data_IF_588910822741
#
_entry.id   IF_588910822741
#
_cell.length_a   1.000
_cell.length_b   1.000
_cell.length_c   1.000
_cell.angle_alpha   90.00
_cell.angle_beta   90.00
_cell.angle_gamma   90.00
#
_symmetry.space_group_name_H-M   'P 1'
#
loop_
_entity.id
_entity.type
_entity.pdbx_description
1 polymer ?
#
# COMPACT_ATOMS: atom_id res chain seq x y z
N UNK A 1 32.68 54.90 -26.26
CA UNK A 1 32.83 53.40 -26.06
C UNK A 1 33.02 52.09 -25.09
N UNK A 2 33.03 53.15 -23.64
CA UNK A 2 32.65 52.69 -22.26
C UNK A 2 31.21 52.03 -21.97
N UNK A 3 29.84 53.12 -22.25
CA UNK A 3 28.78 52.70 -22.24
C UNK A 3 28.47 51.76 -23.36
N UNK A 4 28.69 51.77 -24.26
CA UNK A 4 28.43 50.37 -25.19
C UNK A 4 28.34 49.39 -24.80
N UNK A 5 29.90 49.19 -23.84
CA UNK A 5 30.39 47.97 -23.33
C UNK A 5 29.49 47.31 -21.74
N UNK A 6 29.00 48.41 -21.51
CA UNK A 6 27.94 48.22 -20.06
C UNK A 6 26.81 47.91 -20.28
N UNK A 7 26.71 48.65 -21.55
CA UNK A 7 24.70 47.69 -21.96
C UNK A 7 24.74 46.33 -22.54
N UNK A 8 25.98 46.05 -23.44
CA UNK A 8 25.92 44.64 -23.76
C UNK A 8 26.47 43.76 -22.75
N UNK A 9 27.19 43.64 -21.57
CA UNK A 9 27.30 43.31 -20.40
C UNK A 9 26.20 42.95 -19.61
N UNK A 10 25.13 44.03 -19.09
CA UNK A 10 23.85 44.13 -18.98
C UNK A 10 23.02 43.13 -19.61
N UNK A 11 23.04 43.21 -21.01
CA UNK A 11 22.17 42.14 -21.89
C UNK A 11 22.61 41.22 -21.83
N UNK A 12 23.85 40.47 -21.75
CA UNK A 12 24.24 39.18 -21.24
C UNK A 12 24.15 38.64 -20.27
N UNK A 13 23.79 39.34 -18.58
CA UNK A 13 23.55 39.09 -17.72
C UNK A 13 22.14 38.88 -17.63
N UNK A 14 21.14 39.71 -18.55
CA UNK A 14 19.76 39.72 -18.10
C UNK A 14 19.63 38.55 -18.84
N UNK A 15 20.18 37.68 -19.93
CA UNK A 15 20.14 36.89 -21.14
C UNK A 15 20.49 35.41 -20.27
N UNK A 16 21.25 35.37 -19.32
CA UNK A 16 21.61 34.01 -18.37
C UNK A 16 21.12 34.40 -17.30
N UNK A 17 19.83 35.39 -16.33
CA UNK A 17 19.05 34.95 -15.43
C UNK A 17 17.83 34.49 -16.30
N UNK A 18 17.39 34.83 -17.32
CA UNK A 18 16.74 33.78 -17.94
C UNK A 18 16.40 32.90 -18.30
N UNK A 19 17.78 32.72 -19.03
CA UNK A 19 17.98 31.25 -19.10
C UNK A 19 17.89 30.18 -17.98
N UNK A 20 18.55 30.85 -16.97
CA UNK A 20 18.25 29.88 -16.08
C UNK A 20 17.16 29.94 -15.33
N UNK A 21 16.64 31.14 -14.78
CA UNK A 21 14.77 31.11 -14.40
C UNK A 21 13.94 29.98 -15.36
N UNK A 22 14.27 30.01 -16.51
CA UNK A 22 13.56 29.15 -18.07
C UNK A 22 13.69 27.66 -17.36
N UNK A 23 15.31 27.32 -17.17
CA UNK A 23 15.63 26.00 -16.81
C UNK A 23 14.87 25.61 -15.58
N UNK A 24 15.37 26.19 -14.65
CA UNK A 24 14.24 25.89 -12.83
C UNK A 24 13.32 25.92 -13.19
N UNK A 25 12.11 26.67 -13.95
CA UNK A 25 10.83 25.91 -14.61
C UNK A 25 10.80 24.68 -15.13
N UNK A 26 11.25 24.48 -16.33
CA UNK A 26 11.31 23.56 -16.81
C UNK A 26 11.41 21.58 -15.86
N UNK A 27 12.43 22.46 -14.98
CA UNK A 27 13.08 21.40 -14.26
C UNK A 27 12.26 20.85 -13.21
N UNK A 28 11.53 21.80 -12.52
CA UNK A 28 9.96 22.23 -11.70
C UNK A 28 9.17 21.13 -12.24
N UNK A 29 8.95 21.45 -13.18
CA UNK A 29 7.93 20.96 -13.96
C UNK A 29 7.90 19.41 -14.94
N UNK A 30 8.86 18.96 -14.74
CA UNK A 30 9.04 17.56 -15.42
C UNK A 30 9.02 16.77 -14.02
N UNK A 31 9.85 17.40 -13.02
CA UNK A 31 9.52 16.30 -11.37
C UNK A 31 8.16 15.91 -10.90
N UNK A 32 7.17 16.87 -11.40
CA UNK A 32 5.86 16.66 -11.35
C UNK A 32 5.22 15.88 -12.38
N UNK A 33 5.60 15.93 -13.22
CA UNK A 33 4.92 14.45 -14.11
C UNK A 33 5.44 13.35 -14.20
N UNK A 34 6.45 12.97 -13.54
CA UNK A 34 6.80 11.61 -13.28
C UNK A 34 6.34 11.22 -11.65
N UNK A 35 5.40 11.61 -11.55
CA UNK A 35 4.80 11.06 -10.48
C UNK A 35 3.44 10.50 -10.57
N UNK A 36 3.06 8.64 -10.53
CA UNK A 36 2.45 8.30 -11.00
C UNK A 36 1.50 7.53 -10.21
N UNK A 37 1.63 7.79 -8.82
CA UNK A 37 1.61 6.69 -7.40
C UNK A 37 1.88 7.27 -6.05
N UNK A 38 1.20 6.98 -5.19
CA UNK A 38 1.51 7.22 -3.01
C UNK A 38 3.26 7.30 -3.25
N UNK A 39 3.77 6.15 -3.48
CA UNK A 39 4.60 5.78 -3.23
C UNK A 39 5.98 7.12 -3.48
N UNK A 40 6.03 7.27 -5.25
CA UNK A 40 7.02 8.43 -5.74
C UNK A 40 5.88 9.77 -5.11
N UNK A 41 4.85 9.83 -4.71
CA UNK A 41 4.55 10.78 -4.25
C UNK A 41 5.55 11.23 -2.89
N UNK A 42 5.23 9.78 -2.17
CA UNK A 42 5.79 9.83 -0.72
C UNK A 42 7.46 10.38 -1.19
N UNK A 43 7.76 9.33 -1.48
CA UNK A 43 9.62 9.59 -1.89
C UNK A 43 9.86 10.89 -2.39
N UNK A 44 9.10 11.69 -3.17
CA UNK A 44 9.24 13.41 -3.80
C UNK A 44 9.27 14.01 -2.60
N UNK A 45 8.52 13.82 -1.44
CA UNK A 45 8.61 14.32 0.24
C UNK A 45 7.29 15.14 0.36
N UNK A 46 6.54 15.21 -0.55
CA UNK A 46 5.02 15.70 -0.98
C UNK A 46 4.48 15.69 0.52
N UNK A 47 3.41 16.66 0.76
CA UNK A 47 2.91 16.71 2.04
C UNK A 47 1.56 15.07 2.23
N UNK A 48 1.74 14.56 3.18
CA UNK A 48 1.05 13.25 3.25
C UNK A 48 -0.24 13.79 4.93
N UNK A 49 -1.46 13.61 4.10
CA UNK A 49 -2.50 13.61 5.26
C UNK A 49 -2.73 12.60 6.31
N UNK A 50 -3.25 13.05 7.38
CA UNK A 50 -3.82 12.20 8.37
C UNK A 50 -5.18 11.62 8.45
N UNK A 51 -5.18 10.63 6.87
CA UNK A 51 -5.70 9.57 6.69
C UNK A 51 -5.79 8.43 6.97
N UNK A 52 -6.79 7.20 6.72
CA UNK A 52 -6.97 6.67 6.39
C UNK A 52 -7.82 6.03 5.13
N UNK A 53 -7.37 5.73 4.27
CA UNK A 53 -5.83 5.42 4.00
C UNK A 53 -4.99 6.42 3.79
N UNK A 54 -3.48 6.45 4.17
CA UNK A 54 -2.74 7.78 3.34
C UNK A 54 -3.21 8.38 2.52
N UNK A 55 -3.07 9.98 1.87
CA UNK A 55 -3.03 10.32 1.14
C UNK A 55 -1.78 11.46 0.83
N UNK A 56 -1.50 11.60 -0.26
CA UNK A 56 -0.61 12.22 -0.76
C UNK A 56 -0.31 13.32 -1.48
N UNK A 57 -0.45 14.69 -1.36
CA UNK A 57 -1.04 15.80 -2.09
C UNK A 57 0.07 16.18 -2.92
N UNK A 58 0.42 16.63 -3.95
CA UNK A 58 1.57 17.33 -5.09
C UNK A 58 1.49 18.90 -5.29
N UNK A 59 2.07 19.87 -5.42
CA UNK A 59 1.81 21.19 -5.38
C UNK A 59 1.00 21.64 -6.88
N UNK A 60 1.10 20.56 -7.81
CA UNK A 60 -0.33 20.85 -8.97
C UNK A 60 -1.42 20.23 -8.88
N UNK A 61 -1.48 20.39 -7.71
CA UNK A 61 -2.94 19.74 -7.45
C UNK A 61 -3.58 18.47 -7.35
N UNK A 62 -2.90 17.31 -7.20
CA UNK A 62 -3.28 16.24 -8.14
C UNK A 62 -3.10 15.26 -6.42
N UNK A 63 -4.15 13.63 -5.92
CA UNK A 63 -3.42 13.52 -5.02
C UNK A 63 -3.48 11.77 -5.37
N UNK A 64 -2.58 11.35 -4.65
CA UNK A 64 -2.40 10.38 -4.40
C UNK A 64 -2.76 8.93 -3.08
N UNK A 65 -3.35 8.09 -3.23
CA UNK A 65 -4.44 7.48 -2.52
C UNK A 65 -3.26 6.18 -2.34
N UNK A 66 -2.82 6.03 -0.87
CA UNK A 66 -2.21 4.45 -0.37
C UNK A 66 -3.26 3.22 -1.13
N UNK A 67 -2.44 2.41 -1.43
CA UNK A 67 -2.71 1.12 -1.62
C UNK A 67 -3.11 0.00 -0.53
N UNK A 68 -4.16 -0.39 -0.53
CA UNK A 68 -4.55 -0.92 0.97
C UNK A 68 -5.47 -2.19 1.17
N UNK A 69 -5.27 -2.56 -0.43
CA UNK A 69 -5.74 -3.67 -1.31
C UNK A 69 -7.69 -4.04 -0.52
N UNK A 70 -8.41 -4.13 -0.42
CA UNK A 70 -10.02 -4.41 -0.47
C UNK A 70 -10.35 -4.16 1.14
N UNK A 71 -9.38 -3.46 2.04
CA UNK A 71 -9.59 -3.39 3.98
C UNK A 71 -10.79 -2.99 3.98
N UNK A 72 -11.22 -1.73 3.38
CA UNK A 72 -12.33 -1.02 3.84
C UNK A 72 -13.35 -1.56 3.05
N UNK A 73 -13.33 -2.44 1.82
CA UNK A 73 -14.54 -2.79 1.87
C UNK A 73 -14.91 -4.10 2.48
N UNK A 74 -14.23 -4.53 3.27
CA UNK A 74 -13.99 -5.95 4.49
C UNK A 74 -14.77 -5.95 5.86
N UNK A 75 -14.43 -4.04 5.94
CA UNK A 75 -14.71 -3.62 7.66
C UNK A 75 -15.30 -4.29 8.18
N UNK A 76 -16.70 -4.70 7.82
CA UNK A 76 -17.82 -4.85 8.22
C UNK A 76 -18.21 -6.53 8.77
N UNK A 77 -16.62 -6.87 7.84
CA UNK A 77 -16.84 -8.83 8.33
C UNK A 77 -15.86 -9.26 8.55
N UNK A 78 -14.49 -8.53 8.42
CA UNK A 78 -12.92 -8.71 8.62
C UNK A 78 -12.01 -7.71 9.36
N UNK A 79 -11.54 -7.73 9.72
CA UNK A 79 -10.20 -6.70 10.56
C UNK A 79 -9.06 -7.34 10.73
N UNK A 80 -7.99 -6.80 10.42
CA UNK A 80 -6.62 -7.49 10.43
C UNK A 80 -6.15 -6.04 11.27
N UNK A 81 -5.42 -6.26 12.12
CA UNK A 81 -4.64 -5.52 13.34
C UNK A 81 -2.89 -5.82 12.87
N UNK A 82 -2.67 -6.87 12.57
CA UNK A 82 -0.86 -7.42 12.21
C UNK A 82 -1.41 -8.25 11.26
N UNK A 83 -0.39 -8.17 10.37
CA UNK A 83 -0.07 -7.01 9.65
C UNK A 83 -0.94 -5.86 9.13
N UNK A 84 -0.45 -4.78 9.11
CA UNK A 84 -0.94 -3.21 8.65
C UNK A 84 -1.07 -3.55 7.14
N UNK A 85 -1.85 -3.11 6.17
CA UNK A 85 -1.40 -2.65 4.73
C UNK A 85 0.58 -1.81 4.73
N UNK A 86 1.10 -2.82 3.77
CA UNK A 86 2.45 -1.74 3.30
C UNK A 86 3.36 -2.13 4.26
N UNK A 87 3.07 -2.74 5.52
CA UNK A 87 4.12 -2.92 6.51
C UNK A 87 5.42 -4.42 6.21
N UNK A 88 6.14 -3.90 6.31
CA UNK A 88 7.18 -4.81 6.23
C UNK A 88 7.83 -6.12 7.22
N UNK A 89 7.46 -6.97 6.74
CA UNK A 89 7.09 -8.24 7.34
C UNK A 89 8.11 -8.95 7.01
N UNK A 90 8.70 -10.46 8.75
CA UNK A 90 9.70 -10.96 8.68
C UNK A 90 9.15 -12.08 8.27
N UNK A 91 9.92 -13.60 8.42
CA UNK A 91 9.71 -15.14 8.82
C UNK A 91 9.89 -15.78 10.24
N UNK A 92 8.84 -15.88 10.79
CA UNK A 92 7.43 -16.00 10.83
C UNK A 92 6.50 -14.69 10.61
N UNK A 93 5.64 -14.65 9.62
CA UNK A 93 4.67 -13.83 9.48
C UNK A 93 3.47 -14.35 10.76
N UNK A 94 3.20 -13.25 11.93
CA UNK A 94 2.27 -13.62 12.89
C UNK A 94 1.41 -12.67 12.07
N UNK A 95 -0.26 -12.90 12.15
CA UNK A 95 -0.98 -12.61 12.32
C UNK A 95 -2.19 -12.43 13.29
N UNK A 96 -2.75 -11.45 12.86
CA UNK A 96 -4.19 -11.01 14.14
C UNK A 96 -4.95 -10.10 13.70
N UNK A 97 -6.21 -10.63 14.39
CA UNK A 97 -7.35 -9.59 13.61
C UNK A 97 -8.73 -10.26 14.49
N UNK A 98 -10.23 -9.79 13.76
CA UNK A 98 -11.08 -9.93 14.19
C UNK A 98 -12.08 -10.43 12.81
N UNK A 99 -12.77 -11.41 12.98
CA UNK A 99 -14.06 -11.66 11.80
C UNK A 99 -15.17 -12.37 12.02
N UNK A 100 -16.15 -11.75 11.12
CA UNK A 100 -17.50 -12.18 11.71
C UNK A 100 -17.46 -13.57 11.74
N UNK A 101 -18.16 -14.22 12.91
CA UNK A 101 -18.42 -15.73 12.52
C UNK A 101 -18.69 -16.72 11.66
N UNK A 102 -19.60 -16.18 10.59
CA UNK A 102 -19.59 -16.52 9.17
C UNK A 102 -18.24 -16.43 8.58
N UNK A 103 -17.09 -16.35 8.56
CA UNK A 103 -16.03 -16.23 8.26
C UNK A 103 -15.47 -17.85 8.79
N UNK A 104 -15.73 -18.69 9.36
CA UNK A 104 -15.09 -19.59 10.40
C UNK A 104 -15.85 -20.89 10.01
N UNK A 105 -14.59 -21.84 9.66
CA UNK A 105 -15.79 -23.35 9.53
C UNK A 105 -14.86 -23.91 10.29
N UNK A 106 -15.46 -24.76 11.56
CA UNK A 106 -14.58 -25.47 12.79
C UNK A 106 -13.40 -24.56 13.11
N UNK A 107 -13.89 -23.51 13.79
CA UNK A 107 -13.21 -22.00 14.40
C UNK A 107 -11.95 -21.93 13.51
N UNK A 108 -11.47 -22.14 12.40
CA UNK A 108 -10.88 -21.85 11.51
C UNK A 108 -10.97 -21.04 9.92
N UNK A 109 -10.20 -20.71 9.20
CA UNK A 109 -10.71 -20.39 7.81
C UNK A 109 -8.98 -20.44 7.12
N UNK A 110 -8.71 -20.40 6.09
CA UNK A 110 -7.39 -20.33 5.28
C UNK A 110 -7.06 -18.93 4.93
N UNK A 111 -5.48 -19.15 5.45
CA UNK A 111 -4.70 -17.66 4.79
C UNK A 111 -3.33 -18.23 4.04
N UNK A 112 -3.20 -17.50 2.83
CA UNK A 112 -2.37 -17.36 1.91
C UNK A 112 -1.24 -16.19 1.63
N UNK A 113 -0.05 -16.51 1.46
CA UNK A 113 0.79 -15.37 1.12
C UNK A 113 1.64 -15.89 -0.04
N UNK A 114 0.79 -14.56 -1.14
CA UNK A 114 1.63 -14.31 -2.14
C UNK A 114 2.70 -13.38 -2.66
N UNK A 115 3.43 -13.49 -3.91
CA UNK A 115 4.11 -12.44 -4.49
C UNK A 115 3.13 -11.86 -5.50
N UNK A 116 4.37 -10.88 -5.81
CA UNK A 116 3.62 -9.86 -6.58
C UNK A 116 3.10 -10.42 -8.31
N UNK A 117 3.48 -11.65 -8.20
CA UNK A 117 3.14 -12.02 -9.73
C UNK A 117 2.46 -13.41 -9.28
N UNK A 118 1.09 -13.50 -8.15
CA UNK A 118 0.70 -14.62 -7.74
C UNK A 118 1.11 -15.57 -7.44
N UNK A 119 2.86 -15.62 -7.13
CA UNK A 119 3.37 -17.46 -6.62
C UNK A 119 2.82 -17.06 -5.09
N UNK A 120 2.33 -18.63 -4.61
CA UNK A 120 2.32 -18.76 -3.57
C UNK A 120 3.42 -18.81 -2.86
N UNK A 121 3.94 -18.44 -1.76
CA UNK A 121 5.48 -18.35 -0.60
C UNK A 121 5.01 -19.19 0.57
N UNK A 122 3.72 -19.31 1.20
CA UNK A 122 2.91 -19.80 2.09
C UNK A 122 1.78 -19.91 2.29
N UNK A 123 1.19 -20.93 2.94
CA UNK A 123 -0.19 -20.97 3.53
C UNK A 123 -0.01 -21.36 5.24
N UNK A 124 -1.43 -21.06 5.89
CA UNK A 124 -1.68 -21.32 6.99
C UNK A 124 -3.32 -21.19 7.41
N UNK A 125 -3.52 -21.37 8.43
CA UNK A 125 -4.66 -21.67 8.84
C UNK A 125 -4.60 -20.85 10.17
N UNK A 126 -5.83 -19.71 9.80
CA UNK A 126 -6.39 -18.98 10.83
C UNK A 126 -7.27 -19.42 12.46
N UNK A 127 -7.06 -19.72 13.73
CA UNK A 127 -7.62 -19.97 14.48
C UNK A 127 -9.06 -18.80 15.43
N UNK A 128 -9.87 -19.35 15.41
CA UNK A 128 -10.72 -18.31 16.68
C UNK A 128 -9.90 -18.41 17.52
N UNK A 129 -9.92 -17.25 18.59
CA UNK A 129 -9.92 -17.49 19.62
C UNK A 129 -11.25 -17.28 20.71
N UNK A 130 -11.88 -17.71 20.56
CA UNK A 130 -13.16 -17.89 20.88
C UNK A 130 -14.79 -18.96 20.53
N UNK A 131 -15.88 -18.80 20.96
CA UNK A 131 -17.32 -18.98 20.33
C UNK A 131 -17.47 -18.41 19.29
N UNK A 132 -16.94 -19.26 17.90
CA UNK A 132 -17.23 -18.56 16.13
C UNK A 132 -18.68 -18.73 15.49
N UNK A 133 -19.60 -19.63 16.50
CA UNK A 133 -20.65 -19.87 16.09
C UNK A 133 -21.68 -18.34 16.21
N UNK A 134 -21.16 -17.36 16.02
CA UNK A 134 -21.65 -16.10 16.07
C UNK A 134 -22.04 -15.41 15.03
N UNK A 135 -22.61 -13.73 15.00
CA UNK A 135 -22.98 -12.84 14.15
C UNK A 135 -22.17 -11.83 14.57
N UNK A 136 -21.35 -11.61 15.67
CA UNK A 136 -20.23 -10.94 16.42
C UNK A 136 -18.75 -10.80 15.56
N UNK A 137 -18.04 -10.15 16.08
CA UNK A 137 -16.74 -10.14 15.48
C UNK A 137 -16.00 -11.00 17.00
N UNK A 138 -15.11 -11.95 15.98
CA UNK A 138 -14.30 -12.89 17.07
C UNK A 138 -13.18 -12.78 16.87
N UNK A 139 -12.07 -12.60 17.63
CA UNK A 139 -10.49 -12.79 17.47
C UNK A 139 -9.97 -13.69 16.71
N UNK A 140 -8.88 -13.76 16.36
CA UNK A 140 -8.89 -14.55 15.93
C UNK A 140 -6.60 -14.89 15.62
N UNK A 141 -6.07 -15.37 15.52
CA UNK A 141 -4.68 -15.46 15.57
C UNK A 141 -4.20 -16.55 14.29
N UNK A 142 -2.87 -16.42 13.83
CA UNK A 142 -2.09 -17.31 12.98
C UNK A 142 -0.93 -16.93 12.78
N UNK A 143 0.18 -18.09 12.57
CA UNK A 143 1.10 -17.81 12.36
C UNK A 143 1.62 -18.41 10.67
N UNK A 144 2.17 -18.21 9.80
CA UNK A 144 2.75 -18.34 8.82
C UNK A 144 3.94 -18.19 8.16
N UNK A 145 4.65 -19.50 8.06
CA UNK A 145 6.35 -19.69 7.19
C UNK A 145 6.49 -19.19 5.88
N UNK A 146 6.98 -18.60 5.29
CA UNK A 146 6.81 -18.24 4.21
C UNK A 146 8.32 -18.79 3.41
N UNK A 147 8.56 -19.23 1.73
CA UNK A 147 9.47 -19.54 1.50
C UNK A 147 10.27 -17.77 0.73
N UNK A 148 11.74 -17.85 0.70
CA UNK A 148 12.25 -16.71 0.46
C UNK A 148 11.53 -16.06 -1.01
N UNK A 149 11.54 -14.57 -0.63
CA UNK A 149 10.44 -14.43 -1.65
C UNK A 149 10.92 -13.70 -2.73
N UNK A 150 10.83 -13.43 -4.34
CA UNK A 150 11.94 -13.68 -5.34
C UNK A 150 11.32 -11.73 -5.71
N UNK A 151 10.27 -11.32 -4.84
CA UNK A 151 10.47 -9.70 -4.50
C UNK A 151 10.07 -9.67 -3.56
N UNK A 152 10.36 -8.09 -3.05
CA UNK A 152 10.03 -7.62 -2.14
C UNK A 152 8.61 -6.96 -1.64
N UNK A 153 7.32 -7.10 -2.55
CA UNK A 153 5.85 -6.83 -2.24
C UNK A 153 5.34 -8.13 -2.13
N UNK A 154 4.10 -8.35 -1.73
CA UNK A 154 3.52 -9.59 -1.64
C UNK A 154 2.13 -8.78 -1.12
N UNK A 155 1.16 -10.38 -1.23
CA UNK A 155 -0.50 -10.06 -0.35
C UNK A 155 -0.28 -11.18 0.35
N UNK A 156 -0.97 -10.87 1.46
CA UNK A 156 -1.35 -11.64 2.07
C UNK A 156 -3.14 -11.68 2.03
N UNK A 157 -3.76 -13.06 1.71
CA UNK A 157 -4.98 -13.14 1.32
C UNK A 157 -5.76 -14.09 2.41
N UNK A 158 -6.53 -13.54 3.53
CA UNK A 158 -7.33 -13.95 3.80
C UNK A 158 -8.52 -14.62 3.61
N UNK A 159 -9.06 -15.77 3.56
CA UNK A 159 -10.23 -16.60 2.78
C UNK A 159 -11.02 -17.02 3.38
N UNK A 160 -11.99 -17.04 3.42
CA UNK A 160 -13.19 -16.96 4.43
C UNK A 160 -13.64 -18.65 3.61
N UNK A 161 -13.87 -19.41 4.97
CA UNK A 161 -14.05 -21.00 4.98
C UNK A 161 -15.22 -21.08 3.77
N UNK A 162 -14.96 -21.64 3.17
CA UNK A 162 -16.41 -22.38 1.87
C UNK A 162 -16.72 -23.71 1.93
N UNK A 163 -17.13 -24.55 2.98
CA UNK A 163 -17.17 -26.10 2.59
C UNK A 163 -18.05 -26.34 1.23
N UNK A 164 -18.70 -25.95 1.28
CA UNK A 164 -19.38 -26.23 -0.25
C UNK A 164 -18.94 -26.20 -1.22
N UNK A 165 -17.72 -25.27 -1.81
CA UNK A 165 -17.11 -24.98 -2.89
C UNK A 165 -17.74 -24.21 -3.81
N UNK A 166 -18.97 -23.23 -3.34
CA UNK A 166 -19.72 -22.27 -3.95
C UNK A 166 -19.40 -20.95 -4.21
N UNK A 167 -18.82 -20.35 -5.26
CA UNK A 167 -18.73 -19.13 -5.56
C UNK A 167 -19.23 -17.96 -4.66
N UNK A 168 -20.81 -17.95 -4.43
CA UNK A 168 -21.16 -17.33 -4.25
C UNK A 168 -21.49 -16.88 -2.39
N UNK A 169 -20.60 -18.01 -1.80
CA UNK A 169 -19.98 -18.06 -0.48
C UNK A 169 -18.58 -17.98 -0.04
N UNK A 170 -17.95 -17.94 -1.60
CA UNK A 170 -16.29 -17.37 -1.05
C UNK A 170 -16.42 -15.97 -0.90
N UNK A 171 -15.41 -15.33 -0.21
CA UNK A 171 -14.84 -14.01 0.08
C UNK A 171 -13.51 -13.78 0.70
N UNK A 172 -13.10 -13.06 0.16
CA UNK A 172 -11.85 -12.80 0.47
C UNK A 172 -11.34 -11.37 1.06
N UNK A 173 -10.50 -10.96 1.85
CA UNK A 173 -9.66 -9.81 2.12
C UNK A 173 -8.17 -10.30 2.03
N UNK A 174 -7.87 -9.01 0.96
CA UNK A 174 -6.64 -8.86 0.44
C UNK A 174 -5.83 -7.58 1.21
N UNK A 175 -4.25 -8.15 1.83
CA UNK A 175 -3.45 -6.70 2.17
C UNK A 175 -1.90 -7.07 1.83
N UNK A 176 -1.84 -5.77 1.27
CA UNK A 176 -0.25 -5.34 0.37
C UNK A 176 0.58 -5.67 1.85
N UNK A 177 1.66 -6.25 1.60
CA UNK A 177 2.61 -6.34 2.41
C UNK A 177 4.24 -6.07 1.67
N UNK A 178 5.14 -6.13 2.83
CA UNK A 178 6.22 -5.82 1.85
C UNK A 178 7.21 -6.84 2.40
N UNK A 179 8.12 -7.28 2.11
CA UNK A 179 9.39 -8.59 2.72
C UNK A 179 10.43 -7.86 3.42
N UNK A 180 11.24 -7.68 4.47
CA UNK A 180 12.06 -7.81 4.86
C UNK A 180 13.53 -8.29 3.86
#
# INVERSE_FOLDING_TARGET
MIQKKVTVFLSLFILIIISVALWQIISQQRSLSDIENFEECQKAGYAISESYPAQCHTPDGNTFIQYIGNELEKQNLIRVSQPRPNTLVSNPLSIQGEARGTWFFEANFPVRLIDENGVELGIGIVQAEGEWMTEDFVPFNAEITFSSPPSNNGTLILEKSNPSGLPEHADQLHIPISFE
#
